data_IF_477043622293
#
_entry.id   IF_477043622293
#
_cell.length_a   1.000
_cell.length_b   1.000
_cell.length_c   1.000
_cell.angle_alpha   90.00
_cell.angle_beta   90.00
_cell.angle_gamma   90.00
#
_symmetry.space_group_name_H-M   'P 1'
#
loop_
_entity.id
_entity.type
_entity.pdbx_description
1 polymer ?
#
# COMPACT_ATOMS: atom_id res chain seq x y z
N UNK A 1 0.30 13.34 2.49
CA UNK A 1 -0.51 13.14 1.49
C UNK A 1 -0.55 12.06 1.73
N UNK A 2 -2.23 11.15 1.45
CA UNK A 2 -1.94 10.06 2.00
C UNK A 2 -2.69 8.96 0.63
N UNK A 3 -2.24 7.91 0.45
CA UNK A 3 -2.74 6.81 -0.35
C UNK A 3 -3.45 5.40 -0.15
N UNK A 4 -4.84 5.41 -0.45
CA UNK A 4 -5.37 4.21 0.02
C UNK A 4 -5.53 3.47 -1.30
N UNK A 5 -5.01 2.37 -1.67
CA UNK A 5 -5.36 1.04 -2.97
C UNK A 5 -6.24 0.19 -2.49
N UNK A 6 -7.14 -0.30 -2.89
CA UNK A 6 -8.33 -0.94 -2.63
C UNK A 6 -9.07 -1.27 -4.07
N UNK A 7 -9.17 -2.19 -4.59
CA UNK A 7 -10.32 -2.82 -6.06
C UNK A 7 -11.81 -2.61 -5.73
N UNK A 8 -12.40 -2.63 -4.19
CA UNK A 8 -13.66 -2.56 -3.91
C UNK A 8 -14.06 -1.68 -2.91
N UNK A 9 -13.42 -0.71 -2.08
CA UNK A 9 -14.03 -0.20 -1.16
C UNK A 9 -13.79 1.51 -1.32
N UNK A 10 -14.41 2.08 -1.37
CA UNK A 10 -14.18 3.29 -0.87
C UNK A 10 -14.00 3.87 -0.19
N UNK A 11 -12.94 4.71 0.33
CA UNK A 11 -12.89 5.43 1.49
C UNK A 11 -13.32 6.81 1.29
N UNK A 12 -14.18 7.29 2.29
CA UNK A 12 -14.60 8.68 2.42
C UNK A 12 -13.77 9.73 3.18
N UNK A 13 -12.32 9.23 3.54
CA UNK A 13 -11.91 10.03 4.18
C UNK A 13 -11.04 11.38 3.56
N UNK A 14 -11.15 12.81 3.71
CA UNK A 14 -10.46 13.74 3.01
C UNK A 14 -9.00 13.53 3.21
N UNK A 15 -8.18 13.84 2.31
CA UNK A 15 -7.34 14.20 2.25
C UNK A 15 -6.03 12.51 1.81
N UNK A 16 -7.30 11.75 1.12
CA UNK A 16 -6.51 10.27 1.14
C UNK A 16 -6.81 10.82 -0.56
N UNK A 17 -5.73 10.00 -1.58
CA UNK A 17 -5.88 10.16 -3.01
C UNK A 17 -6.35 7.98 -2.74
N UNK A 18 -7.33 8.09 -3.58
CA UNK A 18 -7.71 6.59 -3.87
C UNK A 18 -7.36 5.91 -5.20
N UNK A 19 -6.90 4.93 -5.24
CA UNK A 19 -6.86 3.86 -6.73
C UNK A 19 -7.03 3.03 -6.35
N UNK A 20 -7.39 1.64 -7.70
CA UNK A 20 -7.96 0.59 -7.40
C UNK A 20 -6.85 -0.60 -8.33
N UNK A 21 -5.69 -0.18 -8.47
CA UNK A 21 -5.30 -1.51 -9.37
C UNK A 21 -3.42 -0.99 -9.19
N UNK A 22 -2.92 -2.18 -9.43
CA UNK A 22 -0.97 -1.53 -9.01
C UNK A 22 -0.62 -0.63 -10.25
N UNK A 23 -0.95 -0.29 -11.47
CA UNK A 23 -0.39 0.62 -12.27
C UNK A 23 -0.90 2.34 -11.96
N UNK A 24 -2.02 2.20 -11.72
CA UNK A 24 -2.49 3.55 -10.90
C UNK A 24 -1.64 3.91 -9.42
N UNK A 25 -1.37 3.39 -9.01
CA UNK A 25 -0.94 3.22 -7.26
C UNK A 25 0.79 3.53 -7.89
N UNK A 26 1.31 2.80 -8.73
CA UNK A 26 3.29 3.45 -9.02
C UNK A 26 3.37 4.30 -9.77
N UNK A 27 1.65 4.65 -10.55
CA UNK A 27 1.95 6.12 -10.98
C UNK A 27 1.83 6.91 -10.23
N UNK A 28 1.15 7.02 -9.34
CA UNK A 28 0.79 8.33 -8.23
C UNK A 28 1.73 8.05 -7.02
N UNK A 29 2.82 7.13 -7.12
CA UNK A 29 4.17 6.78 -6.43
C UNK A 29 4.79 7.80 -6.96
N UNK A 30 4.94 7.67 -8.61
CA UNK A 30 6.19 7.85 -8.77
C UNK A 30 6.15 9.70 -9.26
N UNK A 31 4.72 9.99 -9.08
CA UNK A 31 4.57 11.55 -9.26
C UNK A 31 4.25 12.77 -7.90
N UNK A 32 3.67 12.20 -6.76
CA UNK A 32 3.56 11.97 -5.59
C UNK A 32 4.11 11.88 -4.77
N UNK A 33 4.54 12.95 -3.42
CA UNK A 33 5.01 11.77 -2.16
C UNK A 33 4.46 11.92 -1.27
N UNK A 34 4.04 11.13 -0.87
CA UNK A 34 2.72 10.21 -0.19
C UNK A 34 3.90 9.89 1.61
N UNK A 35 2.96 10.50 2.66
CA UNK A 35 3.84 10.12 3.97
C UNK A 35 3.01 8.68 4.68
N UNK A 36 1.64 8.20 3.80
CA UNK A 36 1.32 7.35 4.21
C UNK A 36 0.47 6.73 3.08
N UNK A 37 0.62 4.96 3.30
CA UNK A 37 0.25 4.10 1.97
C UNK A 37 -0.96 3.46 2.98
N UNK A 38 -1.85 3.09 2.17
CA UNK A 38 -2.89 1.34 2.97
C UNK A 38 -3.12 0.96 1.76
N UNK A 39 -2.73 -0.55 1.75
CA UNK A 39 -2.67 -1.40 0.84
C UNK A 39 -3.39 -2.59 0.85
N UNK A 40 -4.26 -3.30 0.42
CA UNK A 40 -4.58 -4.38 -0.40
C UNK A 40 -3.98 -5.14 -0.72
N UNK A 41 -4.42 -6.15 -0.02
CA UNK A 41 -3.36 -7.48 -0.87
C UNK A 41 -4.36 -7.78 -2.51
N UNK A 42 -5.26 -7.96 -2.42
CA UNK A 42 -5.75 -8.51 -3.71
C UNK A 42 -6.67 -7.47 -4.51
N UNK A 43 -6.22 -6.90 -5.53
CA UNK A 43 -6.23 -5.89 -6.89
C UNK A 43 -6.45 -6.40 -8.05
N UNK A 44 -7.87 -6.78 -7.96
CA UNK A 44 -8.07 -7.09 -9.66
C UNK A 44 -6.83 -7.89 -10.46
N UNK A 45 -6.91 -8.95 -9.82
CA UNK A 45 -5.34 -10.09 -10.93
C UNK A 45 -4.07 -9.67 -10.76
N UNK A 46 -4.33 -8.48 -9.38
CA UNK A 46 -2.46 -8.15 -9.16
C UNK A 46 -2.82 -8.56 -7.65
N UNK A 47 -1.53 -7.51 -7.10
CA UNK A 47 -1.34 -7.85 -5.52
C UNK A 47 -0.72 -6.74 -5.28
N UNK A 48 -0.98 -6.25 -4.13
CA UNK A 48 -0.37 -5.23 -3.20
C UNK A 48 0.83 -5.36 -3.08
N UNK A 49 1.33 -6.68 -2.72
CA UNK A 49 3.03 -6.99 -2.92
C UNK A 49 3.76 -6.65 -4.06
N UNK A 50 2.66 -6.36 -5.42
CA UNK A 50 3.52 -6.24 -6.67
C UNK A 50 3.99 -4.89 -6.40
N UNK A 51 2.91 -2.93 -5.59
CA UNK A 51 3.51 -2.03 -5.29
C UNK A 51 3.92 -2.31 -4.38
N UNK A 52 4.74 -2.88 -3.51
CA UNK A 52 5.65 -2.74 -2.53
C UNK A 52 7.15 -3.48 -3.21
N UNK A 53 7.00 -4.07 -4.28
CA UNK A 53 8.31 -4.37 -4.78
C UNK A 53 8.77 -3.96 -5.60
N UNK A 54 7.50 -2.80 -6.45
CA UNK A 54 8.00 -2.21 -7.37
C UNK A 54 8.74 -0.74 -6.46
N UNK A 55 7.77 -0.65 -5.48
CA UNK A 55 8.61 0.71 -4.37
C UNK A 55 10.13 0.04 -4.25
N UNK A 56 10.03 -0.71 -3.46
CA UNK A 56 11.97 -1.36 -3.52
C UNK A 56 12.84 -1.07 -4.91
N UNK A 57 12.08 -1.39 -5.77
CA UNK A 57 13.04 -1.58 -7.14
C UNK A 57 13.22 -0.35 -7.55
N UNK A 58 12.39 0.68 -7.28
CA UNK A 58 12.44 2.12 -8.02
C UNK A 58 13.06 3.23 -6.84
N UNK A 59 13.47 2.31 -5.48
CA UNK A 59 13.99 3.39 -4.59
C UNK A 59 12.86 4.41 -3.87
N UNK A 60 11.82 3.79 -3.90
CA UNK A 60 10.46 5.00 -3.39
C UNK A 60 10.50 4.37 -1.78
N UNK A 61 10.23 5.04 -0.93
CA UNK A 61 10.03 5.17 0.52
C UNK A 61 8.52 6.06 0.84
N UNK A 62 7.96 5.18 2.03
CA UNK A 62 7.22 5.67 2.42
C UNK A 62 7.00 5.81 3.80
N UNK A 63 7.07 6.71 4.52
CA UNK A 63 7.28 6.82 6.15
C UNK A 63 6.25 5.95 6.73
N UNK A 64 5.29 5.10 6.43
CA UNK A 64 4.70 4.78 7.48
C UNK A 64 3.36 3.63 6.19
N UNK A 65 3.05 2.75 5.97
CA UNK A 65 3.03 1.79 5.20
C UNK A 65 1.82 0.90 6.44
N UNK A 66 0.26 1.27 5.60
CA UNK A 66 -0.61 0.17 6.53
C UNK A 66 -1.34 -1.24 5.54
N UNK A 67 -0.93 -1.94 6.06
CA UNK A 67 -1.67 -3.31 5.14
C UNK A 67 -2.96 -3.06 6.19
N UNK A 68 -4.02 -3.45 5.05
CA UNK A 68 -5.90 -3.57 5.21
C UNK A 68 -6.31 -4.48 4.51
N UNK A 69 -6.13 -5.97 4.70
CA UNK A 69 -6.74 -6.75 3.98
C UNK A 69 -7.22 -8.33 4.87
N UNK A 70 -7.98 -8.71 4.13
CA UNK A 70 -8.81 -10.00 5.14
C UNK A 70 -7.98 -11.09 4.25
N UNK A 71 -7.15 -11.35 3.39
CA UNK A 71 -6.64 -12.34 2.88
C UNK A 71 -4.94 -12.43 4.14
N UNK A 72 -5.12 -13.53 4.88
CA UNK A 72 -4.18 -13.68 5.95
C UNK A 72 -3.07 -14.27 5.71
N UNK A 73 -2.79 -14.98 4.74
CA UNK A 73 -2.18 -15.01 3.70
C UNK A 73 -0.89 -14.02 2.91
N UNK A 74 -1.92 -13.70 2.59
CA UNK A 74 -1.28 -11.87 1.61
C UNK A 74 -1.11 -11.12 2.35
N UNK A 75 -1.37 -10.85 3.59
CA UNK A 75 -1.24 -9.95 4.80
C UNK A 75 0.25 -10.23 5.21
N UNK A 76 0.06 -11.54 5.66
CA UNK A 76 1.50 -11.54 6.22
C UNK A 76 2.83 -11.48 4.92
N UNK A 77 2.42 -12.03 3.97
CA UNK A 77 3.96 -11.95 3.08
C UNK A 77 3.93 -10.32 2.78
N UNK A 78 3.18 -9.35 2.86
CA UNK A 78 3.02 -7.96 2.76
C UNK A 78 4.30 -7.52 3.55
N UNK A 79 3.42 -7.86 4.86
CA UNK A 79 4.20 -7.61 6.42
C UNK A 79 6.07 -7.88 5.86
N UNK A 80 5.89 -9.24 5.91
CA UNK A 80 7.09 -10.00 5.67
C UNK A 80 8.17 -9.42 4.67
N UNK A 81 7.71 -8.88 3.82
CA UNK A 81 8.28 -8.22 2.42
C UNK A 81 8.75 -6.84 3.34
N UNK A 82 7.97 -5.89 3.89
CA UNK A 82 8.02 -4.50 4.41
C UNK A 82 9.26 -5.04 5.42
N UNK A 83 9.23 -5.72 6.40
CA UNK A 83 10.45 -6.18 7.26
C UNK A 83 11.66 -6.23 6.61
N UNK A 84 11.67 -6.66 5.74
CA UNK A 84 13.11 -7.01 5.09
C UNK A 84 13.47 -5.95 4.24
N UNK A 85 12.45 -5.14 3.41
CA UNK A 85 13.01 -4.02 2.49
C UNK A 85 12.87 -3.09 2.89
N UNK A 86 11.55 -2.72 3.86
CA UNK A 86 11.42 -1.55 4.82
C UNK A 86 11.62 -0.83 5.73
N UNK A 87 13.05 -1.73 6.43
CA UNK A 87 13.12 -1.57 7.65
C UNK A 87 13.28 -0.53 8.81
N UNK A 88 12.76 0.90 8.22
CA UNK A 88 13.00 2.16 9.09
C UNK A 88 11.36 2.69 8.28
N UNK A 89 10.66 2.03 8.09
CA UNK A 89 9.12 2.04 7.53
C UNK A 89 8.18 2.23 8.98
N UNK A 90 7.32 2.53 9.35
CA UNK A 90 6.32 1.41 10.03
C UNK A 90 5.12 1.18 9.58
N UNK A 91 5.28 -0.14 9.89
CA UNK A 91 3.93 -0.84 9.41
C UNK A 91 3.05 -1.00 10.26
N UNK A 92 1.62 -1.25 9.59
CA UNK A 92 0.72 -1.36 10.98
C UNK A 92 -0.35 -2.14 9.68
N UNK A 93 -1.18 -2.92 10.08
CA UNK A 93 -2.07 -4.07 10.13
C UNK A 93 -3.54 -3.74 9.89
N UNK A 94 -4.03 -2.51 10.27
CA UNK A 94 -5.01 -1.71 10.80
C UNK A 94 -6.09 -2.17 8.81
N UNK A 95 -7.67 -2.60 9.09
CA UNK A 95 -8.42 -3.12 8.41
C UNK A 95 -8.70 -1.74 7.66
N UNK A 96 -9.36 -0.29 8.58
CA UNK A 96 -9.67 0.82 8.35
C UNK A 96 -8.29 1.98 8.91
N UNK A 97 -7.67 2.50 7.74
CA UNK A 97 -7.02 3.38 7.99
C UNK A 97 -7.46 5.11 8.98
N UNK A 98 -6.49 5.50 10.03
CA UNK A 98 -7.30 6.50 10.35
C UNK A 98 -6.35 7.34 10.70
#
# INVERSE_FOLDING_TARGET
MKLFVDDTRDFPYEGYECCRDVKTATLLLSIMEFDFISLDYSLAGETGLDILEWMCKNGIEVPHINIHSTNILGRERMRDYCEAFFPDTIITMNMLPK
#
